data_IF_489847340030
#
_entry.id   IF_489847340030
#
_cell.length_a   1.000
_cell.length_b   1.000
_cell.length_c   1.000
_cell.angle_alpha   90.00
_cell.angle_beta   90.00
_cell.angle_gamma   90.00
#
_symmetry.space_group_name_H-M   'P 1'
#
loop_
_entity.id
_entity.type
_entity.pdbx_description
1 polymer ?
#
# COMPACT_ATOMS: atom_id res chain seq x y z
N UNK A 1 -8.32 -8.03 17.80
CA UNK A 1 -6.95 -7.50 16.83
C UNK A 1 -7.19 -6.95 15.87
N UNK A 2 -6.34 -5.89 15.70
CA UNK A 2 -6.46 -4.88 14.54
C UNK A 2 -5.94 -5.32 13.28
N UNK A 3 -6.40 -5.57 12.31
CA UNK A 3 -5.61 -5.92 10.82
C UNK A 3 -5.25 -4.75 10.32
N UNK A 4 -5.29 -3.48 10.54
CA UNK A 4 -5.36 -2.28 9.97
C UNK A 4 -3.93 -2.67 9.02
N UNK A 5 -2.96 -3.56 9.62
CA UNK A 5 -1.18 -2.95 9.28
C UNK A 5 -1.49 -4.14 8.12
N UNK A 6 -2.74 -4.43 7.25
CA UNK A 6 -2.57 -5.63 6.41
C UNK A 6 -2.90 -5.00 5.20
N UNK A 7 -3.55 -3.99 5.37
CA UNK A 7 -4.45 -3.18 4.55
C UNK A 7 -3.50 -2.40 3.31
N UNK A 8 -2.31 -1.82 4.30
CA UNK A 8 -1.34 -1.21 3.49
C UNK A 8 -0.69 -1.92 2.07
N UNK A 9 -0.16 -3.47 2.25
CA UNK A 9 -0.15 -4.27 1.44
C UNK A 9 -1.26 -4.81 0.58
N UNK A 10 -2.24 -5.60 1.27
CA UNK A 10 -3.26 -6.05 0.69
C UNK A 10 -4.36 -4.97 -0.26
N UNK A 11 -4.69 -4.11 0.18
CA UNK A 11 -5.55 -3.44 -0.58
C UNK A 11 -4.80 -2.81 -1.87
N UNK A 12 -3.97 -2.23 -2.24
CA UNK A 12 -3.40 -2.03 -3.79
C UNK A 12 -2.80 -3.12 -4.34
N UNK A 13 -2.74 -4.42 -3.63
CA UNK A 13 -2.69 -5.91 -4.36
C UNK A 13 -3.72 -6.22 -4.89
N UNK A 14 -4.82 -6.35 -4.14
CA UNK A 14 -6.31 -6.84 -4.38
C UNK A 14 -6.32 -6.05 -6.07
N UNK A 15 -6.77 -4.54 -5.84
CA UNK A 15 -7.09 -3.52 -6.93
C UNK A 15 -5.99 -3.29 -7.87
N UNK A 16 -4.81 -3.69 -7.75
CA UNK A 16 -4.13 -3.83 -9.34
C UNK A 16 -4.45 -5.02 -9.78
N UNK A 17 -4.64 -6.09 -8.92
CA UNK A 17 -4.71 -7.20 -10.00
C UNK A 17 -6.17 -7.57 -10.30
N UNK A 18 -7.70 -6.67 -9.73
CA UNK A 18 -8.57 -6.41 -10.26
C UNK A 18 -8.16 -5.42 -12.04
N UNK A 19 -7.63 -3.88 -11.85
CA UNK A 19 -7.04 -3.09 -13.03
C UNK A 19 -6.71 -3.89 -14.14
N UNK A 20 -5.66 -5.01 -13.97
CA UNK A 20 -5.52 -6.22 -14.85
C UNK A 20 -6.18 -7.14 -15.46
N UNK A 21 -7.18 -7.20 -14.91
CA UNK A 21 -8.10 -8.43 -15.08
C UNK A 21 -9.07 -7.76 -15.60
N UNK A 22 -9.78 -6.79 -15.37
CA UNK A 22 -11.16 -6.03 -15.79
C UNK A 22 -11.54 -4.94 -16.23
N UNK A 23 -10.46 -3.87 -16.23
CA UNK A 23 -10.09 -2.97 -16.20
C UNK A 23 -9.40 -1.95 -17.70
N UNK A 24 -8.38 -3.69 -18.00
CA UNK A 24 -7.38 -2.90 -18.97
C UNK A 24 -7.87 -2.10 -20.65
N UNK A 25 -9.10 -2.23 -20.50
CA UNK A 25 -9.21 -0.83 -21.85
C UNK A 25 -10.38 0.38 -21.29
N UNK A 26 -10.23 0.28 -20.18
CA UNK A 26 -11.40 1.33 -19.48
C UNK A 26 -10.80 2.22 -18.07
N UNK A 27 -9.81 2.98 -19.46
CA UNK A 27 -8.99 3.99 -18.70
C UNK A 27 -9.58 4.93 -17.35
N UNK A 28 -10.54 5.07 -17.15
CA UNK A 28 -11.88 6.04 -16.66
C UNK A 28 -11.71 5.09 -14.76
N UNK A 29 -12.20 3.93 -15.87
CA UNK A 29 -12.48 3.12 -14.18
C UNK A 29 -11.38 3.24 -13.44
N UNK A 30 -9.75 2.38 -14.05
CA UNK A 30 -8.64 2.51 -13.47
C UNK A 30 -8.24 3.21 -13.00
N UNK A 31 -8.66 5.14 -13.51
CA UNK A 31 -8.14 6.09 -12.66
C UNK A 31 -9.05 6.29 -11.29
N UNK A 32 -10.19 6.03 -11.69
CA UNK A 32 -11.02 5.56 -9.89
C UNK A 32 -10.54 4.90 -9.44
N UNK A 33 -10.62 3.65 -9.54
CA UNK A 33 -10.22 2.84 -8.74
C UNK A 33 -8.57 2.66 -7.77
N UNK A 34 -7.83 3.59 -8.68
CA UNK A 34 -6.43 3.95 -8.02
C UNK A 34 -6.87 5.18 -7.69
N UNK A 35 -7.67 5.96 -8.08
CA UNK A 35 -7.36 7.36 -6.78
C UNK A 35 -8.07 6.99 -5.55
N UNK A 36 -9.20 6.33 -5.60
CA UNK A 36 -9.94 5.94 -4.01
C UNK A 36 -9.26 5.00 -3.25
N UNK A 37 -8.15 4.04 -4.18
CA UNK A 37 -7.34 3.25 -3.50
C UNK A 37 -5.99 4.33 -2.59
N UNK A 38 -5.61 5.44 -3.41
CA UNK A 38 -4.93 5.84 -2.57
C UNK A 38 -5.86 7.02 -1.56
N UNK A 39 -6.36 7.31 -1.65
CA UNK A 39 -7.53 8.11 -0.54
C UNK A 39 -7.66 7.16 0.32
N UNK A 40 -7.96 6.02 -0.05
CA UNK A 40 -8.22 5.03 1.24
C UNK A 40 -6.28 4.38 2.46
N UNK A 41 -5.37 4.35 0.87
CA UNK A 41 -4.68 4.26 1.58
C UNK A 41 -3.70 5.20 2.34
N UNK A 42 -4.10 6.53 2.19
CA UNK A 42 -3.95 7.67 3.10
C UNK A 42 -4.32 7.81 3.90
N UNK A 43 -5.96 7.93 4.64
CA UNK A 43 -6.60 7.27 5.69
C UNK A 43 -5.67 6.67 6.82
N UNK A 44 -5.70 5.36 5.88
CA UNK A 44 -4.99 4.06 6.53
C UNK A 44 -3.37 4.12 7.06
N UNK A 45 -2.60 4.89 6.15
CA UNK A 45 -1.41 5.20 6.57
C UNK A 45 -1.58 6.59 7.45
N UNK A 46 -2.12 7.35 8.06
CA UNK A 46 -2.45 8.38 8.94
C UNK A 46 -2.90 7.86 10.12
N UNK A 47 -3.77 6.90 10.12
CA UNK A 47 -4.23 5.71 11.10
C UNK A 47 -2.94 4.86 11.96
N UNK A 48 -2.26 4.48 11.29
CA UNK A 48 -1.29 3.81 11.88
C UNK A 48 0.01 4.57 12.71
N UNK A 49 0.24 5.63 11.73
CA UNK A 49 0.69 7.03 12.15
C UNK A 49 0.53 7.25 13.67
N UNK A 50 -0.91 7.54 14.04
CA UNK A 50 -1.58 7.86 14.69
C UNK A 50 -1.51 6.72 16.07
N UNK A 51 -1.69 5.57 15.59
CA UNK A 51 -1.59 4.37 16.62
C UNK A 51 -0.06 3.97 17.12
N UNK A 52 0.83 4.12 16.17
CA UNK A 52 2.22 3.89 16.11
C UNK A 52 2.59 5.20 17.59
N UNK A 53 1.79 6.45 17.85
CA UNK A 53 2.55 7.55 18.48
C UNK A 53 2.54 6.91 19.98
N UNK A 54 1.49 5.95 20.28
CA UNK A 54 1.72 5.57 21.69
C UNK A 54 2.72 4.67 22.34
N UNK A 55 3.59 4.55 21.10
CA UNK A 55 5.01 4.02 21.66
C UNK A 55 5.18 2.31 21.95
N UNK A 56 4.27 1.82 21.55
CA UNK A 56 4.17 0.25 21.61
C UNK A 56 4.52 0.09 19.92
N UNK A 57 5.03 -1.27 19.71
CA UNK A 57 5.83 -1.96 18.72
C UNK A 57 4.46 -2.71 18.48
N UNK A 58 3.63 -2.84 17.25
CA UNK A 58 2.78 -3.63 16.85
C UNK A 58 3.47 -4.58 15.87
N UNK A 59 3.29 -6.21 16.38
CA UNK A 59 3.79 -7.30 15.98
C UNK A 59 2.79 -8.12 15.34
N UNK A 60 2.58 -7.90 13.77
CA UNK A 60 1.25 -8.96 13.42
C UNK A 60 2.09 -9.96 12.94
N UNK A 61 1.69 -11.65 13.34
CA UNK A 61 2.16 -12.59 12.34
C UNK A 61 1.28 -13.09 11.69
N UNK A 62 1.46 -13.27 9.97
CA UNK A 62 0.78 -13.40 9.17
C UNK A 62 -0.02 -15.08 9.14
N UNK A 63 -0.91 -14.96 9.14
CA UNK A 63 -1.31 -16.68 8.93
C UNK A 63 -1.46 -17.36 10.51
N UNK A 64 -1.14 -16.59 11.36
CA UNK A 64 -0.17 -17.31 12.99
C UNK A 64 0.01 -18.09 13.09
N UNK A 65 0.91 -18.31 12.21
CA UNK A 65 2.47 -19.18 12.34
C UNK A 65 3.43 -18.16 13.42
N UNK A 66 4.05 -19.13 14.20
CA UNK A 66 4.61 -18.39 15.17
C UNK A 66 6.01 -18.05 14.49
N UNK A 67 6.59 -17.42 15.04
CA UNK A 67 8.16 -16.15 14.68
C UNK A 67 9.05 -17.89 15.22
N UNK A 68 10.00 -18.20 14.27
CA UNK A 68 10.36 -17.92 12.89
C UNK A 68 10.09 -18.42 12.13
N UNK A 69 9.15 -19.22 11.86
CA UNK A 69 8.95 -19.82 10.56
C UNK A 69 7.51 -18.71 9.66
N UNK A 70 7.06 -18.00 10.06
CA UNK A 70 6.15 -16.83 9.88
C UNK A 70 6.24 -15.80 8.99
N UNK A 71 6.04 -15.54 8.11
CA UNK A 71 6.05 -13.82 8.11
C UNK A 71 5.39 -12.75 9.08
N UNK A 72 6.57 -11.83 9.54
CA UNK A 72 5.76 -10.84 10.42
C UNK A 72 5.71 -9.31 10.22
N UNK A 73 4.67 -8.92 10.13
CA UNK A 73 4.40 -7.16 9.99
C UNK A 73 5.15 -6.72 11.39
N UNK A 74 5.69 -5.94 11.18
CA UNK A 74 6.15 -4.67 12.07
C UNK A 74 5.41 -3.26 12.44
N UNK A 75 5.20 -2.92 13.23
CA UNK A 75 4.25 -1.09 13.47
C UNK A 75 5.33 -0.90 14.32
N UNK A 76 6.13 -0.05 13.99
CA UNK A 76 6.79 0.67 14.55
C UNK A 76 6.34 2.05 14.68
N UNK A 77 7.47 3.31 15.39
CA UNK A 77 7.01 4.60 14.62
C UNK A 77 8.09 5.08 13.12
N UNK A 78 8.79 4.58 12.86
CA UNK A 78 9.21 4.49 11.75
C UNK A 78 9.28 4.19 10.74
N UNK A 79 8.39 2.78 10.27
CA UNK A 79 7.86 2.52 9.29
C UNK A 79 6.07 2.74 9.43
N UNK A 80 5.54 3.41 10.56
CA UNK A 80 4.51 4.10 10.34
C UNK A 80 4.64 5.70 9.49
N UNK A 81 5.72 6.24 9.80
CA UNK A 81 5.91 7.39 9.36
C UNK A 81 6.20 7.50 8.28
N UNK A 82 7.12 6.25 7.59
CA UNK A 82 7.30 5.70 5.47
C UNK A 82 6.18 5.48 5.36
N UNK A 83 5.14 5.01 5.89
CA UNK A 83 3.99 4.70 5.28
C UNK A 83 3.01 5.63 4.77
N UNK A 84 2.86 6.71 6.03
CA UNK A 84 1.96 7.67 5.71
C UNK A 84 2.90 8.94 5.23
N UNK A 85 3.74 8.70 5.21
CA UNK A 85 4.88 9.43 4.02
C UNK A 85 4.70 9.34 2.49
N UNK A 86 4.69 8.22 2.02
CA UNK A 86 4.62 7.39 1.09
C UNK A 86 2.99 7.37 0.70
N UNK A 87 2.01 7.44 0.94
CA UNK A 87 0.79 7.38 0.95
C UNK A 87 0.54 9.06 0.57
N UNK A 88 1.21 9.69 1.30
CA UNK A 88 0.64 11.37 1.24
C UNK A 88 1.44 11.85 -0.57
N UNK A 89 2.48 11.33 -0.70
CA UNK A 89 3.57 11.66 -1.56
C UNK A 89 2.21 10.80 -3.00
N UNK A 90 2.00 9.66 -2.56
CA UNK A 90 1.58 8.72 -3.75
C UNK A 90 0.12 9.32 -4.76
N UNK A 91 -0.55 10.14 -3.41
CA UNK A 91 -1.59 10.81 -4.19
C UNK A 91 -1.41 11.57 -5.23
N UNK A 92 -0.89 12.76 -4.52
CA UNK A 92 -0.39 14.32 -5.50
C UNK A 92 0.36 13.53 -6.48
N UNK A 93 0.97 12.52 -6.45
CA UNK A 93 1.79 12.26 -8.34
C UNK A 93 0.94 11.76 -8.57
N UNK A 94 0.08 10.68 -8.37
CA UNK A 94 -1.10 9.92 -9.19
C UNK A 94 -1.96 11.57 -9.96
N UNK A 95 -2.40 11.69 -9.09
CA UNK A 95 -3.04 12.98 -9.29
C UNK A 95 -2.73 14.11 -10.67
N UNK A 96 -1.09 14.09 -10.38
CA UNK A 96 -0.35 14.69 -11.51
C UNK A 96 -0.08 14.11 -12.76
N UNK A 97 -0.20 12.67 -12.65
CA UNK A 97 0.33 11.59 -13.65
C UNK A 97 -1.15 11.59 -14.69
N UNK A 98 -2.30 11.72 -13.99
CA UNK A 98 -3.19 12.09 -14.46
C UNK A 98 -4.18 13.29 -15.33
N UNK A 99 -3.84 14.00 -14.92
CA UNK A 99 -3.58 15.57 -15.03
C UNK A 99 -3.18 15.89 -16.49
N UNK A 100 -1.73 15.15 -16.30
CA UNK A 100 -0.47 15.56 -17.37
C UNK A 100 -0.63 14.54 -18.50
N UNK A 101 -1.32 13.48 -18.37
CA UNK A 101 -2.08 12.62 -19.51
C UNK A 101 -0.53 11.46 -19.42
N UNK A 102 0.37 11.84 -18.54
CA UNK A 102 1.33 10.23 -18.37
C UNK A 102 1.37 9.60 -18.11
N UNK A 103 -0.17 9.15 -17.42
CA UNK A 103 -1.22 7.74 -17.31
C UNK A 103 -1.37 6.85 -18.52
N UNK A 104 -1.40 7.47 -19.52
CA UNK A 104 -2.38 6.86 -20.86
C UNK A 104 -1.02 6.84 -21.46
N UNK A 105 0.22 6.67 -21.10
CA UNK A 105 1.37 6.13 -21.97
C UNK A 105 1.58 4.63 -21.95
N UNK A 106 1.09 4.36 -20.97
CA UNK A 106 1.27 2.99 -20.28
C UNK A 106 -0.13 1.91 -20.34
N UNK A 107 -0.36 1.22 -21.00
CA UNK A 107 -1.87 0.42 -20.89
C UNK A 107 -2.12 -0.48 -19.41
N UNK A 108 -1.29 -0.78 -18.87
CA UNK A 108 -0.94 -0.88 -16.96
C UNK A 108 -0.65 -0.04 -16.18
N UNK A 109 -0.56 1.21 -16.49
CA UNK A 109 0.04 2.49 -15.36
C UNK A 109 -0.64 2.11 -13.57
N UNK A 110 -1.75 2.39 -13.78
CA UNK A 110 -2.69 2.35 -12.82
C UNK A 110 -2.20 0.80 -11.39
N UNK A 111 -2.56 -0.21 -12.76
CA UNK A 111 -2.32 -1.32 -11.84
C UNK A 111 -0.48 -1.63 -11.43
N UNK A 112 0.60 -1.07 -12.11
CA UNK A 112 1.88 -1.05 -11.72
C UNK A 112 2.31 0.09 -10.63
N UNK A 113 1.46 1.12 -10.59
CA UNK A 113 1.62 2.10 -9.70
C UNK A 113 0.68 1.66 -8.20
N UNK A 114 0.09 0.73 -8.27
CA UNK A 114 -0.81 0.34 -6.93
C UNK A 114 0.88 -0.82 -6.45
N UNK A 115 0.77 -1.53 -7.56
CA UNK A 115 1.92 -3.06 -7.48
C UNK A 115 3.32 -2.32 -6.83
N UNK A 116 3.18 -1.08 -7.34
CA UNK A 116 4.23 -0.19 -6.54
C UNK A 116 4.29 0.00 -4.95
N UNK A 117 3.08 0.57 -4.97
CA UNK A 117 2.90 1.00 -3.76
C UNK A 117 2.98 -0.40 -2.91
N UNK A 118 1.90 -1.23 -3.06
CA UNK A 118 2.51 -2.82 -2.40
C UNK A 118 3.37 -2.99 -1.63
N UNK A 119 3.92 -3.04 -2.80
CA UNK A 119 6.00 -3.34 -2.55
C UNK A 119 6.60 -2.44 -1.92
N UNK A 120 6.10 -1.50 -1.60
CA UNK A 120 7.19 -0.14 -1.22
C UNK A 120 6.14 -0.15 0.65
N UNK A 121 5.21 -0.47 0.67
CA UNK A 121 4.34 -0.69 2.11
C UNK A 121 4.80 -1.87 2.87
N UNK A 122 4.85 -2.86 2.03
CA UNK A 122 5.42 -4.15 2.61
C UNK A 122 6.88 -3.99 2.74
N UNK A 123 7.92 -3.32 2.18
CA UNK A 123 8.84 -3.36 2.78
C UNK A 123 9.32 -2.51 3.71
N UNK A 124 8.47 -1.74 3.82
CA UNK A 124 8.62 -0.83 5.32
C UNK A 124 8.24 -1.64 6.56
N UNK A 125 6.77 -2.59 6.08
CA UNK A 125 6.36 -3.38 7.03
C UNK A 125 6.69 -4.71 7.88
N UNK A 126 7.76 -4.92 6.77
CA UNK A 126 8.55 -6.39 7.04
C UNK A 126 9.15 -6.40 8.09
N UNK A 127 9.14 -7.29 8.93
CA UNK A 127 9.90 -7.74 10.64
C UNK A 127 11.09 -8.76 9.44
N UNK A 128 10.91 -9.42 8.01
CA UNK A 128 11.72 -10.82 7.93
C UNK A 128 12.63 -10.16 6.81
N UNK A 129 14.16 -10.39 6.87
CA UNK A 129 15.13 -9.86 5.81
C UNK A 129 14.86 -10.44 4.30
N UNK A 130 14.40 -11.78 4.40
CA UNK A 130 13.74 -12.40 2.92
C UNK A 130 12.52 -11.97 2.23
N UNK A 131 11.28 -11.15 3.23
CA UNK A 131 9.90 -10.74 2.47
C UNK A 131 11.11 -9.30 2.13
N UNK A 132 11.75 -8.56 2.89
CA UNK A 132 12.59 -7.71 2.80
C UNK A 132 12.74 -7.35 1.48
N UNK A 133 13.53 -8.34 0.82
CA UNK A 133 14.12 -8.88 -0.44
C UNK A 133 13.46 -8.40 -1.64
#
# INVERSE_FOLDING_TARGET
MNHLILFPVLLPAVVGAIIILVMRFHTSLARTFSVATSLALLGIGWALLWESASGRIMVYDLGNWPAPFGIVLVLDRLSALMVALTATLALPVLLYAIGSGWDTRGRHFHALFLFQLMGIFGAFLTGDIFNLF
#
